data_IF_263202034989
#
_entry.id   IF_263202034989
#
_cell.length_a   1.000
_cell.length_b   1.000
_cell.length_c   1.000
_cell.angle_alpha   90.00
_cell.angle_beta   90.00
_cell.angle_gamma   90.00
#
_symmetry.space_group_name_H-M   'P 1'
#
loop_
_entity.id
_entity.type
_entity.pdbx_description
1 polymer ?
#
# COMPACT_ATOMS: atom_id res chain seq x y z
N UNK A 1 5.87 1.98 13.01
CA UNK A 1 6.41 0.77 12.49
C UNK A 1 6.47 -0.23 13.45
N UNK A 2 5.93 -1.54 12.95
CA UNK A 2 5.62 -2.40 13.69
C UNK A 2 6.74 -3.61 13.54
N UNK A 3 7.36 -4.18 14.25
CA UNK A 3 8.74 -5.32 13.89
C UNK A 3 7.87 -6.82 13.00
N UNK A 4 6.82 -6.61 13.23
CA UNK A 4 5.86 -7.98 12.73
C UNK A 4 5.34 -7.93 11.69
N UNK A 5 4.91 -6.76 11.41
CA UNK A 5 3.84 -6.60 10.21
C UNK A 5 5.16 -6.68 8.62
N UNK A 6 3.96 -7.61 7.95
CA UNK A 6 4.37 -8.17 6.85
C UNK A 6 4.74 -6.99 5.77
N UNK A 7 3.78 -5.93 5.80
CA UNK A 7 3.51 -4.43 5.04
C UNK A 7 4.89 -3.51 5.47
N UNK A 8 4.99 -3.21 6.57
CA UNK A 8 5.99 -3.20 7.11
C UNK A 8 7.63 -3.35 6.27
N UNK A 9 7.75 -4.67 6.95
CA UNK A 9 8.92 -4.95 6.10
C UNK A 9 9.29 -5.11 4.77
N UNK A 10 7.99 -4.82 3.48
CA UNK A 10 8.05 -4.98 2.18
C UNK A 10 8.07 -3.11 2.17
N UNK A 11 7.58 -2.56 2.99
CA UNK A 11 8.53 -1.01 2.96
C UNK A 11 10.04 -0.66 3.08
N UNK A 12 10.11 -1.60 3.71
CA UNK A 12 11.57 -1.31 4.59
C UNK A 12 12.92 -1.99 3.79
N UNK A 13 12.25 -3.16 2.27
CA UNK A 13 12.88 -3.78 1.38
C UNK A 13 13.69 -4.69 2.07
N UNK A 14 13.10 -5.23 3.44
CA UNK A 14 13.27 -6.76 3.53
C UNK A 14 12.48 -7.86 3.15
N UNK A 15 11.48 -7.67 2.92
CA UNK A 15 10.75 -8.36 1.60
C UNK A 15 10.58 -8.22 0.56
N UNK A 16 11.19 -8.71 -0.08
CA UNK A 16 10.78 -7.86 -1.73
C UNK A 16 9.03 -8.82 -2.10
N UNK A 17 8.68 -7.61 -3.31
CA UNK A 17 7.65 -7.25 -3.13
C UNK A 17 7.05 -6.49 -5.21
N UNK A 18 6.69 -7.29 -5.70
CA UNK A 18 6.16 -6.67 -7.26
C UNK A 18 5.69 -5.23 -6.63
N UNK A 19 6.55 -4.32 -7.16
CA UNK A 19 6.44 -2.89 -6.96
C UNK A 19 5.35 -2.24 -8.46
N UNK A 20 4.01 -1.80 -8.29
CA UNK A 20 3.33 -1.38 -9.62
C UNK A 20 3.52 0.30 -9.46
N UNK A 21 3.78 0.96 -8.35
CA UNK A 21 3.88 2.27 -8.48
C UNK A 21 4.02 2.62 -6.72
N UNK A 22 5.10 3.49 -6.58
CA UNK A 22 4.89 4.52 -5.47
C UNK A 22 5.30 6.01 -5.06
N UNK A 23 4.84 6.47 -4.16
CA UNK A 23 5.05 7.74 -4.14
C UNK A 23 5.97 8.10 -2.42
N UNK A 24 5.74 9.01 -1.93
CA UNK A 24 6.77 8.98 -0.87
C UNK A 24 5.86 8.61 0.37
N UNK A 25 4.77 8.81 0.54
CA UNK A 25 3.56 8.24 1.10
C UNK A 25 2.73 6.99 1.11
N UNK A 26 2.98 6.32 0.28
CA UNK A 26 1.92 5.55 -0.94
C UNK A 26 2.55 4.19 -1.25
N UNK A 27 2.65 2.97 -1.61
CA UNK A 27 3.50 2.17 -1.95
C UNK A 27 2.08 1.28 -2.33
N UNK A 28 2.09 0.54 -4.07
CA UNK A 28 0.80 -0.31 -4.32
C UNK A 28 2.01 -1.22 -5.36
N UNK A 29 1.73 -2.82 -4.73
CA UNK A 29 1.94 -3.65 -4.89
C UNK A 29 1.30 -4.96 -5.49
N UNK A 30 1.84 -6.07 -6.23
CA UNK A 30 0.88 -6.94 -7.00
C UNK A 30 0.57 -7.55 -5.08
N UNK A 31 -0.70 -8.11 -5.48
CA UNK A 31 -0.83 -9.66 -4.62
C UNK A 31 -0.34 -10.67 -4.83
N UNK A 32 0.73 -11.72 -3.48
CA UNK A 32 0.66 -12.88 -4.02
C UNK A 32 0.33 -13.82 -4.22
N UNK A 33 -1.08 -13.52 -4.04
CA UNK A 33 -2.42 -14.42 -3.66
C UNK A 33 -3.70 -13.78 -4.63
N UNK A 34 -2.98 -13.40 -5.63
CA UNK A 34 -4.58 -12.67 -6.54
C UNK A 34 -5.64 -13.41 -6.59
N UNK A 35 -6.95 -12.37 -6.34
CA UNK A 35 -8.49 -12.99 -6.47
C UNK A 35 -8.84 -12.82 -7.98
N UNK A 36 -8.16 -11.92 -8.79
CA UNK A 36 -8.80 -11.33 -9.93
C UNK A 36 -7.18 -11.15 -11.02
N UNK A 37 -7.98 -11.51 -12.21
CA UNK A 37 -6.48 -10.77 -13.89
C UNK A 37 -6.04 -10.18 -12.89
N UNK A 38 -6.14 -8.92 -12.53
CA UNK A 38 -5.05 -7.64 -11.74
C UNK A 38 -5.88 -7.26 -10.48
N UNK A 39 -5.15 -7.46 -9.63
CA UNK A 39 -4.73 -8.00 -7.81
C UNK A 39 -4.04 -7.24 -7.22
N UNK A 40 -4.21 -5.55 -7.06
CA UNK A 40 -3.28 -4.83 -6.64
C UNK A 40 -3.48 -4.50 -5.33
N UNK A 41 -2.51 -4.24 -4.33
CA UNK A 41 -2.46 -3.86 -3.02
C UNK A 41 -2.07 -2.50 -3.15
N UNK A 42 -2.68 -1.07 -2.16
CA UNK A 42 -2.44 -0.27 -2.26
C UNK A 42 -2.37 0.38 -0.38
N UNK A 43 -1.12 0.47 -0.27
CA UNK A 43 -0.90 0.61 1.32
C UNK A 43 -0.36 1.91 1.86
N UNK A 44 -0.72 2.66 2.48
CA UNK A 44 0.28 3.83 3.01
C UNK A 44 1.44 3.53 3.86
N UNK A 45 2.70 3.94 3.90
CA UNK A 45 3.76 3.60 4.21
C UNK A 45 3.83 3.93 5.82
N UNK A 46 3.17 4.39 6.17
CA UNK A 46 2.69 4.75 7.76
C UNK A 46 1.96 3.37 8.28
N UNK A 47 2.52 3.28 8.94
CA UNK A 47 1.84 1.78 9.79
C UNK A 47 0.69 2.15 10.34
N UNK A 48 -0.54 1.49 10.13
CA UNK A 48 -1.91 1.95 10.24
C UNK A 48 -2.54 0.94 10.52
N UNK A 49 -3.14 0.29 11.59
CA UNK A 49 -3.30 -1.38 12.07
C UNK A 49 -5.11 -1.54 11.26
N UNK A 50 -5.98 -0.52 11.21
CA UNK A 50 -6.96 -0.59 10.62
C UNK A 50 -7.41 1.04 9.29
N UNK A 51 -8.42 0.66 8.97
CA UNK A 51 -9.03 1.75 8.13
C UNK A 51 -9.76 2.95 9.08
N UNK A 52 -10.54 2.51 10.59
CA UNK A 52 -10.64 3.27 11.53
C UNK A 52 -9.77 3.53 12.29
N UNK A 53 -8.74 3.73 12.07
CA UNK A 53 -7.46 4.35 12.96
C UNK A 53 -6.91 5.58 12.36
N UNK A 54 -7.07 6.07 11.24
CA UNK A 54 -6.45 6.98 10.37
C UNK A 54 -7.32 8.32 10.99
N UNK A 55 -6.03 9.20 11.64
CA UNK A 55 -6.72 10.41 12.39
C UNK A 55 -6.07 11.37 11.55
N UNK A 56 -5.58 11.54 10.03
CA UNK A 56 -4.85 12.54 9.24
C UNK A 56 -6.10 12.21 8.19
N UNK A 57 -6.79 13.25 7.54
CA UNK A 57 -7.64 12.51 6.16
C UNK A 57 -6.71 12.68 5.11
N UNK A 58 -5.42 13.44 5.05
CA UNK A 58 -4.60 13.54 4.08
C UNK A 58 -4.18 12.16 3.44
N UNK A 59 -4.34 10.97 4.52
CA UNK A 59 -3.86 9.44 4.30
C UNK A 59 -5.12 8.91 3.14
N UNK A 60 -6.65 9.07 3.43
CA UNK A 60 -7.32 8.74 1.92
C UNK A 60 -6.83 9.18 1.45
N UNK A 61 -6.63 11.18 1.14
CA UNK A 61 -6.71 11.52 -0.31
C UNK A 61 -5.12 11.00 -0.99
N UNK A 62 -3.86 10.27 -0.37
CA UNK A 62 -2.90 9.82 -1.14
C UNK A 62 -3.39 8.78 -1.69
N UNK A 63 -4.05 7.77 -0.68
CA UNK A 63 -4.80 6.68 -1.32
C UNK A 63 -5.57 6.78 -2.44
N UNK A 64 -6.08 7.22 -2.34
CA UNK A 64 -7.29 7.39 -3.34
C UNK A 64 -6.90 8.05 -4.27
N UNK A 65 -5.64 8.86 -5.02
CA UNK A 65 -4.77 9.64 -5.63
C UNK A 65 -4.19 8.08 -6.59
N UNK A 66 -3.64 7.60 -5.50
CA UNK A 66 -2.84 6.54 -6.37
C UNK A 66 -3.34 5.15 -7.08
N UNK A 67 -4.69 5.12 -6.23
CA UNK A 67 -5.95 4.05 -6.66
C UNK A 67 -6.67 4.82 -8.23
N UNK A 68 -6.82 6.13 -8.18
CA UNK A 68 -6.90 6.53 -9.78
C UNK A 68 -5.66 6.16 -10.73
N UNK A 69 -4.45 6.36 -10.47
CA UNK A 69 -3.32 6.12 -10.75
C UNK A 69 -3.12 4.80 -11.64
N UNK A 70 -3.27 3.66 -10.59
CA UNK A 70 -3.27 2.39 -10.48
C UNK A 70 -4.12 1.81 -11.73
N UNK A 71 -5.82 2.18 -11.77
CA UNK A 71 -6.48 1.71 -11.54
C UNK A 71 -6.64 2.18 -13.86
N UNK A 72 -6.06 2.82 -14.01
CA UNK A 72 -5.83 2.61 -15.35
C UNK A 72 -4.80 1.63 -16.30
N UNK A 73 -4.33 0.86 -15.35
CA UNK A 73 -3.47 -0.15 -15.87
C UNK A 73 -4.31 -1.59 -15.93
#
# INVERSE_FOLDING_TARGET
MVSNCVFCKIINGDIKSDVVYETEDVLAIRDVAPQAPHHYLIIPKLHIPTSQDVRDPSIWANLMEVLTIVAQR
#
